data_IF_303444578249
#
_entry.id   IF_303444578249
#
_cell.length_a   1.000
_cell.length_b   1.000
_cell.length_c   1.000
_cell.angle_alpha   90.00
_cell.angle_beta   90.00
_cell.angle_gamma   90.00
#
_symmetry.space_group_name_H-M   'P 1'
#
loop_
_entity.id
_entity.type
_entity.pdbx_description
1 polymer ?
#
# COMPACT_ATOMS: atom_id res chain seq x y z
N UNK A 1 9.48 13.06 -13.21
CA UNK A 1 8.69 11.45 -13.12
C UNK A 1 6.99 12.02 -12.66
N UNK A 2 6.35 10.96 -12.06
CA UNK A 2 4.80 10.28 -12.19
C UNK A 2 4.67 11.35 -10.83
N UNK A 3 5.53 11.45 -9.73
CA UNK A 3 5.18 11.93 -8.44
C UNK A 3 5.86 13.70 -8.69
N UNK A 4 6.66 13.81 -9.90
CA UNK A 4 6.85 15.31 -9.97
C UNK A 4 5.71 15.89 -10.64
N UNK A 5 5.00 15.42 -11.69
CA UNK A 5 3.49 15.85 -12.45
C UNK A 5 2.70 15.52 -10.95
N UNK A 6 2.56 14.57 -10.23
CA UNK A 6 1.48 14.87 -9.53
C UNK A 6 1.70 16.28 -8.39
N UNK A 7 2.83 16.49 -8.02
CA UNK A 7 3.20 17.95 -7.25
C UNK A 7 2.64 19.20 -7.92
N UNK A 8 2.97 19.14 -9.40
CA UNK A 8 2.39 20.15 -10.22
C UNK A 8 1.46 20.36 -10.31
N UNK A 9 0.32 19.38 -10.04
CA UNK A 9 -1.25 19.32 -10.21
C UNK A 9 -1.47 18.50 -11.89
N UNK A 10 -0.61 18.49 -12.50
CA UNK A 10 -0.88 17.95 -14.09
C UNK A 10 -1.18 16.08 -14.32
N UNK A 11 -1.42 15.48 -13.03
CA UNK A 11 -1.50 14.18 -12.89
C UNK A 11 -1.90 13.82 -11.46
N UNK A 12 -2.76 14.26 -11.13
CA UNK A 12 -3.84 13.93 -9.70
C UNK A 12 -4.12 12.41 -9.88
N UNK A 13 -3.31 11.79 -8.77
CA UNK A 13 -3.53 10.61 -8.15
C UNK A 13 -4.16 10.22 -6.99
N UNK A 14 -4.55 8.90 -6.97
CA UNK A 14 -5.50 8.75 -5.13
C UNK A 14 -4.24 7.73 -4.51
N UNK A 15 -4.45 8.05 -3.13
CA UNK A 15 -3.99 7.94 -1.86
C UNK A 15 -2.83 6.59 -1.95
N UNK A 16 -3.27 5.71 -2.82
CA UNK A 16 -2.71 4.02 -2.53
C UNK A 16 -1.66 4.20 -3.71
N UNK A 17 -2.00 4.80 -4.86
CA UNK A 17 -1.32 5.06 -5.84
C UNK A 17 0.10 6.00 -5.93
N UNK A 18 -0.08 6.74 -4.81
CA UNK A 18 0.73 8.08 -4.90
C UNK A 18 1.90 7.05 -3.84
N UNK A 19 1.31 6.46 -2.71
CA UNK A 19 2.29 5.49 -1.78
C UNK A 19 3.10 4.76 -2.46
N UNK A 20 2.46 3.94 -3.42
CA UNK A 20 3.13 3.08 -4.24
C UNK A 20 3.77 3.76 -5.29
N UNK A 21 3.82 4.44 -5.98
CA UNK A 21 5.02 5.07 -6.65
C UNK A 21 6.05 5.48 -5.72
N UNK A 22 5.57 6.24 -4.48
CA UNK A 22 6.88 6.66 -3.60
C UNK A 22 7.83 5.63 -3.11
N UNK A 23 7.16 4.23 -2.82
CA UNK A 23 7.83 3.00 -2.57
C UNK A 23 8.74 2.54 -3.49
N UNK A 24 8.23 2.57 -4.80
CA UNK A 24 9.06 2.32 -6.04
C UNK A 24 10.36 2.96 -6.28
N UNK A 25 9.75 4.76 -5.93
CA UNK A 25 11.41 5.07 -5.89
C UNK A 25 12.64 4.95 -5.66
N UNK A 26 12.25 4.24 -4.68
CA UNK A 26 13.53 3.19 -3.72
C UNK A 26 14.39 2.42 -4.04
N UNK A 27 14.05 2.34 -5.28
CA UNK A 27 14.80 1.17 -6.64
C UNK A 27 15.27 1.77 -7.58
N UNK A 28 16.70 1.52 -8.29
CA UNK A 28 16.77 2.25 -9.20
C UNK A 28 15.89 1.25 -10.59
N UNK A 29 15.66 0.39 -10.70
CA UNK A 29 14.90 0.03 -12.08
C UNK A 29 13.78 -0.69 -11.47
N UNK A 30 12.83 -1.70 -12.65
CA UNK A 30 11.92 -2.41 -12.36
C UNK A 30 12.43 -3.61 -12.32
N UNK A 31 13.17 -3.73 -12.06
CA UNK A 31 13.67 -5.72 -11.50
C UNK A 31 14.81 -5.54 -10.61
N UNK A 32 15.10 -4.39 -10.16
CA UNK A 32 15.42 -4.07 -8.15
C UNK A 32 14.36 -3.84 -7.39
N UNK A 33 13.07 -3.56 -8.23
CA UNK A 33 11.52 -3.40 -7.35
C UNK A 33 11.09 -4.94 -7.21
N UNK A 34 11.00 -5.64 -8.34
CA UNK A 34 10.65 -6.74 -8.25
C UNK A 34 11.54 -7.79 -7.28
N UNK A 35 12.85 -7.95 -7.45
CA UNK A 35 13.49 -8.47 -6.76
C UNK A 35 13.55 -8.38 -4.94
N UNK A 36 13.40 -6.92 -4.67
CA UNK A 36 13.67 -6.25 -3.77
C UNK A 36 11.55 -6.68 -3.11
N UNK A 37 11.19 -6.32 -3.70
CA UNK A 37 9.64 -7.01 -3.36
C UNK A 37 8.90 -8.76 -2.68
N UNK A 38 9.87 -9.19 -4.00
CA UNK A 38 10.04 -10.62 -3.44
C UNK A 38 10.36 -11.22 -2.31
N UNK A 39 11.09 -10.38 -2.14
CA UNK A 39 11.95 -10.88 -0.64
C UNK A 39 11.11 -11.28 0.62
N UNK A 40 9.70 -9.84 0.67
CA UNK A 40 9.39 -9.17 1.53
C UNK A 40 8.03 -10.19 2.20
N UNK A 41 7.94 -10.31 3.32
CA UNK A 41 6.58 -11.36 3.42
C UNK A 41 5.44 -10.06 3.69
N UNK A 42 4.65 -10.93 2.95
CA UNK A 42 3.36 -10.46 3.03
C UNK A 42 2.22 -10.72 4.22
N UNK A 43 2.46 -9.96 5.53
CA UNK A 43 1.40 -10.35 6.50
C UNK A 43 0.06 -10.72 5.90
N UNK A 44 -0.34 -11.60 5.98
CA UNK A 44 -1.60 -12.11 5.95
C UNK A 44 -2.67 -11.92 7.04
N UNK A 45 -3.49 -10.42 7.12
CA UNK A 45 -4.11 -9.72 7.95
C UNK A 45 -5.51 -10.77 7.56
N UNK A 46 -5.90 -11.34 8.50
CA UNK A 46 -7.79 -11.65 8.30
C UNK A 46 -8.46 -10.98 9.27
N UNK A 47 -9.02 -10.08 8.65
CA UNK A 47 -9.86 -9.35 9.58
C UNK A 47 -11.31 -10.37 9.98
N UNK A 48 -11.51 -10.56 11.16
CA UNK A 48 -12.88 -10.83 11.81
C UNK A 48 -13.85 -9.36 11.45
N UNK A 49 -14.96 -10.17 11.17
CA UNK A 49 -16.18 -9.25 10.83
C UNK A 49 -17.07 -9.24 12.12
N UNK A 50 -17.09 -8.49 12.90
CA UNK A 50 -18.23 -8.46 13.83
C UNK A 50 -19.34 -7.73 14.00
N UNK A 51 -20.45 -8.09 14.87
CA UNK A 51 -21.23 -7.33 14.78
C UNK A 51 -20.87 -6.43 16.20
N UNK A 52 -21.25 -5.36 15.77
CA UNK A 52 -21.47 -4.16 16.79
C UNK A 52 -22.88 -2.88 17.37
N UNK A 53 -23.15 -2.97 18.52
CA UNK A 53 -24.01 -1.77 18.73
C UNK A 53 -24.38 -0.97 17.25
N UNK A 54 -23.65 -0.50 16.74
CA UNK A 54 -23.70 0.93 15.17
C UNK A 54 -23.78 0.04 14.06
N UNK A 55 -23.64 -1.27 13.90
CA UNK A 55 -23.30 -1.80 12.24
C UNK A 55 -22.45 -3.01 12.90
N UNK A 56 -22.03 -3.31 11.63
CA UNK A 56 -20.88 -4.39 11.17
C UNK A 56 -19.32 -3.68 11.13
N UNK A 57 -18.38 -4.27 12.38
CA UNK A 57 -16.91 -3.61 12.65
C UNK A 57 -16.06 -4.77 11.77
N UNK A 58 -15.05 -4.17 11.80
CA UNK A 58 -13.66 -5.74 11.68
C UNK A 58 -12.73 -5.26 12.76
N UNK A 59 -12.69 -6.40 13.26
CA UNK A 59 -11.59 -7.00 14.14
C UNK A 59 -10.48 -6.95 13.67
N UNK A 60 -8.97 -6.26 13.65
CA UNK A 60 -8.01 -7.23 13.50
C UNK A 60 -7.17 -7.84 14.57
N UNK A 61 -7.25 -9.08 14.59
CA UNK A 61 -6.36 -10.03 15.23
C UNK A 61 -4.93 -9.70 14.82
N UNK A 62 -3.91 -8.83 15.51
CA UNK A 62 -2.52 -9.07 15.09
C UNK A 62 -2.50 -10.50 15.47
N UNK A 63 -1.61 -10.99 14.55
CA UNK A 63 -1.01 -12.87 14.49
C UNK A 63 0.61 -12.00 15.12
N UNK A 64 0.88 -12.84 16.12
CA UNK A 64 2.42 -12.43 16.78
C UNK A 64 3.25 -13.11 16.18
#
# INVERSE_FOLDING_TARGET
AALTRLDQGDLPMVFPTIKTIESLSLYESADAALEGFGSQLVRSIMPTLVVTPTGIGLEINEDD
#
